data_IF_441846625777
#
_entry.id   IF_441846625777
#
_cell.length_a   1.000
_cell.length_b   1.000
_cell.length_c   1.000
_cell.angle_alpha   90.00
_cell.angle_beta   90.00
_cell.angle_gamma   90.00
#
_symmetry.space_group_name_H-M   'P 1'
#
loop_
_entity.id
_entity.type
_entity.pdbx_description
1 polymer ?
#
# COMPACT_ATOMS: atom_id res chain seq x y z
N UNK A 1 -42.23 1.93 40.08
CA UNK A 1 -41.17 1.23 40.79
C UNK A 1 -40.25 0.44 40.39
N UNK A 2 -40.48 -0.44 38.91
CA UNK A 2 -40.04 -0.74 37.94
C UNK A 2 -38.90 -0.17 36.87
N UNK A 3 -39.17 1.08 36.51
CA UNK A 3 -38.25 1.98 35.63
C UNK A 3 -37.13 2.55 36.48
N UNK A 4 -37.45 2.92 37.75
CA UNK A 4 -36.37 3.50 38.31
C UNK A 4 -34.94 2.58 38.47
N UNK A 5 -35.05 1.48 39.02
CA UNK A 5 -34.05 0.76 39.16
C UNK A 5 -33.18 -0.14 37.94
N UNK A 6 -34.02 0.19 36.45
CA UNK A 6 -33.38 -0.42 35.18
C UNK A 6 -32.28 0.94 34.91
N UNK A 7 -32.75 2.09 35.16
CA UNK A 7 -31.81 3.05 34.87
C UNK A 7 -30.56 3.62 35.82
N UNK A 8 -30.66 3.03 36.84
CA UNK A 8 -29.25 2.52 37.82
C UNK A 8 -28.67 1.39 37.54
N UNK A 9 -29.63 0.38 36.83
CA UNK A 9 -28.51 -0.57 36.53
C UNK A 9 -27.94 -0.23 34.80
N UNK A 10 -28.58 0.39 34.31
CA UNK A 10 -27.62 0.88 32.70
C UNK A 10 -26.51 2.11 33.06
N UNK A 11 -26.84 2.92 33.94
CA UNK A 11 -25.80 3.69 35.00
C UNK A 11 -24.84 3.19 35.16
N UNK A 12 -24.73 2.08 36.07
CA UNK A 12 -23.69 1.40 37.02
C UNK A 12 -23.00 0.31 36.12
N UNK A 13 -23.87 -0.65 35.12
CA UNK A 13 -23.07 -1.14 33.83
C UNK A 13 -22.09 0.02 32.86
N UNK A 14 -22.95 1.01 32.37
CA UNK A 14 -22.01 1.84 31.44
C UNK A 14 -21.05 2.61 32.02
N UNK A 15 -21.50 3.04 33.70
CA UNK A 15 -19.80 3.43 33.98
C UNK A 15 -18.99 2.39 33.97
N UNK A 16 -19.13 1.01 34.31
CA UNK A 16 -18.06 0.31 35.07
C UNK A 16 -17.87 -0.20 33.66
N UNK A 17 -18.15 -0.56 32.91
CA UNK A 17 -17.59 -0.95 31.55
C UNK A 17 -16.82 -0.15 31.15
N UNK A 18 -17.43 0.94 30.77
CA UNK A 18 -17.03 2.37 30.50
C UNK A 18 -15.13 2.89 31.07
N UNK A 19 -15.08 2.33 32.45
CA UNK A 19 -13.97 2.27 33.44
C UNK A 19 -12.83 1.63 33.21
N UNK A 20 -13.59 0.27 33.23
CA UNK A 20 -12.46 -0.78 32.84
C UNK A 20 -12.05 -1.28 31.00
N UNK A 21 -12.76 -0.58 30.31
CA UNK A 21 -12.60 -0.32 28.40
C UNK A 21 -11.23 0.98 28.70
N UNK A 22 -11.13 1.80 29.45
CA UNK A 22 -10.48 3.17 29.92
C UNK A 22 -9.11 2.27 30.08
N UNK A 23 -8.87 1.37 31.57
CA UNK A 23 -8.17 0.94 32.03
C UNK A 23 -7.34 0.13 30.94
N UNK A 24 -8.17 -1.02 30.13
CA UNK A 24 -7.39 -1.87 29.24
C UNK A 24 -7.97 -2.29 28.25
N UNK A 25 -7.94 -1.06 27.32
CA UNK A 25 -8.59 -1.04 25.81
C UNK A 25 -8.15 -2.55 25.27
N UNK A 26 -7.08 -2.97 25.37
CA UNK A 26 -6.49 -3.75 24.62
C UNK A 26 -6.87 -5.39 24.34
N UNK A 27 -7.24 -5.42 26.10
CA UNK A 27 -7.52 -7.29 26.21
C UNK A 27 -9.43 -6.89 26.43
N UNK A 28 -9.92 -5.71 26.72
CA UNK A 28 -11.56 -5.46 26.72
C UNK A 28 -11.95 -5.77 24.79
N UNK A 29 -11.26 -5.12 23.90
CA UNK A 29 -11.38 -5.25 22.80
C UNK A 29 -10.76 -6.72 21.94
N UNK A 30 -9.77 -7.19 22.70
CA UNK A 30 -9.71 -8.49 22.55
C UNK A 30 -10.78 -9.55 23.13
N UNK A 31 -11.03 -9.20 24.44
CA UNK A 31 -12.03 -10.64 24.88
C UNK A 31 -13.48 -10.22 23.93
N UNK A 32 -13.93 -9.20 23.85
CA UNK A 32 -14.99 -9.02 22.54
C UNK A 32 -14.56 -9.79 21.42
N UNK A 33 -13.75 -9.56 20.55
CA UNK A 33 -13.58 -10.23 19.25
C UNK A 33 -13.53 -11.80 19.75
N UNK A 34 -12.53 -12.36 21.18
CA UNK A 34 -12.86 -14.17 21.65
C UNK A 34 -14.61 -14.35 21.86
N UNK A 35 -15.16 -13.37 22.25
CA UNK A 35 -16.74 -13.52 22.59
C UNK A 35 -17.20 -13.76 21.40
N UNK A 36 -17.35 -12.92 20.45
CA UNK A 36 -17.84 -12.81 19.25
C UNK A 36 -17.42 -14.10 18.33
N UNK A 37 -15.99 -14.18 18.64
CA UNK A 37 -15.59 -15.84 17.69
C UNK A 37 -16.48 -16.78 17.94
N UNK A 38 -16.14 -16.81 19.87
CA UNK A 38 -17.20 -18.13 20.13
C UNK A 38 -19.04 -18.11 19.91
N UNK A 39 -19.51 -16.95 20.10
CA UNK A 39 -20.91 -16.70 19.97
C UNK A 39 -20.65 -17.49 18.43
N UNK A 40 -20.33 -16.77 17.67
CA UNK A 40 -20.37 -17.21 15.88
C UNK A 40 -20.06 -18.80 15.84
N UNK A 41 -19.31 -19.18 16.28
CA UNK A 41 -18.85 -20.76 16.38
C UNK A 41 -20.14 -21.73 16.99
N UNK A 42 -20.42 -21.09 18.04
CA UNK A 42 -21.58 -21.74 18.58
C UNK A 42 -22.87 -21.81 18.01
N UNK A 43 -23.30 -20.73 17.27
CA UNK A 43 -24.45 -20.51 17.12
C UNK A 43 -24.36 -19.87 15.11
N UNK A 44 -23.89 -20.99 14.84
CA UNK A 44 -23.75 -20.31 13.04
C UNK A 44 -24.78 -20.07 12.01
N UNK A 45 -25.98 -20.99 12.59
CA UNK A 45 -27.71 -19.88 12.15
C UNK A 45 -27.74 -18.90 12.45
N UNK A 46 -26.91 -17.93 12.80
CA UNK A 46 -27.09 -16.29 13.01
C UNK A 46 -26.24 -15.82 11.45
N UNK A 47 -25.54 -16.42 11.02
CA UNK A 47 -24.99 -16.16 9.87
C UNK A 47 -25.80 -16.32 8.89
N UNK A 48 -26.24 -17.35 8.95
CA UNK A 48 -27.02 -17.73 8.00
C UNK A 48 -28.49 -17.50 7.91
N UNK A 49 -29.14 -16.68 9.06
CA UNK A 49 -30.05 -16.15 9.23
C UNK A 49 -30.01 -14.81 8.64
N UNK A 50 -29.05 -13.61 8.97
CA UNK A 50 -28.57 -12.70 8.68
C UNK A 50 -28.09 -12.62 7.33
N UNK A 51 -27.62 -13.62 6.61
CA UNK A 51 -27.51 -13.55 5.17
C UNK A 51 -28.95 -13.32 4.19
N UNK A 52 -29.51 -14.46 4.79
CA UNK A 52 -30.73 -14.57 3.94
C UNK A 52 -31.90 -13.71 3.72
N UNK A 53 -31.72 -12.53 4.82
CA UNK A 53 -32.09 -11.01 4.48
C UNK A 53 -31.78 -10.65 3.09
N UNK A 54 -31.11 -10.48 2.50
CA UNK A 54 -30.30 -10.00 1.47
C UNK A 54 -30.31 -11.36 -0.01
N UNK A 55 -31.28 -12.17 0.72
CA UNK A 55 -31.03 -13.31 -0.76
C UNK A 55 -32.55 -13.48 -1.19
N UNK A 56 -32.82 -13.31 -1.90
CA UNK A 56 -33.83 -13.74 -2.83
C UNK A 56 -34.28 -15.27 -3.96
N UNK A 57 -34.97 -16.00 -3.66
CA UNK A 57 -34.97 -17.39 -4.55
C UNK A 57 -34.80 -16.85 -6.24
N UNK A 58 -34.39 -18.04 -6.78
CA UNK A 58 -34.65 -17.92 -8.35
C UNK A 58 -33.60 -16.77 -9.10
N UNK A 59 -33.63 -14.98 -8.02
CA UNK A 59 -32.37 -13.92 -8.62
C UNK A 59 -31.50 -14.40 -8.06
N UNK A 60 -31.17 -14.89 -6.33
CA UNK A 60 -29.76 -14.81 -5.86
C UNK A 60 -29.51 -13.65 -4.88
N UNK A 61 -28.59 -13.04 -4.84
CA UNK A 61 -28.32 -11.70 -3.82
C UNK A 61 -28.79 -10.15 -5.25
N UNK A 62 -29.73 -9.49 -5.21
CA UNK A 62 -29.75 -8.60 -6.22
C UNK A 62 -29.27 -7.31 -5.83
N UNK A 63 -28.43 -6.81 -4.73
CA UNK A 63 -27.43 -6.00 -4.31
C UNK A 63 -26.76 -5.85 -4.86
N UNK A 64 -26.07 -6.95 -5.46
CA UNK A 64 -24.58 -6.73 -5.88
C UNK A 64 -24.78 -6.48 -7.76
N UNK A 65 -26.24 -6.36 -8.16
CA UNK A 65 -26.00 -5.59 -9.47
C UNK A 65 -26.80 -4.74 -9.51
N UNK A 66 -27.21 -3.83 -8.43
CA UNK A 66 -27.27 -2.41 -8.08
C UNK A 66 -26.01 -2.15 -8.18
N UNK A 67 -25.82 -0.73 -9.15
CA UNK A 67 -24.80 0.11 -9.54
C UNK A 67 -24.07 1.11 -8.92
N UNK A 68 -24.96 1.59 -8.09
CA UNK A 68 -24.91 2.69 -6.91
C UNK A 68 -24.28 1.75 -5.75
N UNK A 69 -24.42 0.28 -5.65
CA UNK A 69 -23.80 -0.19 -4.62
C UNK A 69 -22.57 -0.92 -4.43
N UNK A 70 -22.42 -1.15 -6.30
CA UNK A 70 -20.92 -1.49 -6.78
C UNK A 70 -20.14 -0.37 -6.65
N UNK A 71 -20.35 1.12 -6.83
CA UNK A 71 -19.50 1.85 -6.78
C UNK A 71 -18.97 2.69 -5.49
N UNK A 72 -20.20 2.48 -4.44
CA UNK A 72 -20.05 2.37 -2.83
C UNK A 72 -18.65 1.40 -2.73
N UNK A 73 -18.68 0.12 -3.08
CA UNK A 73 -17.92 -0.75 -2.93
C UNK A 73 -16.87 -0.47 -3.01
N UNK A 74 -16.51 -0.15 -4.32
CA UNK A 74 -14.97 0.54 -5.55
C UNK A 74 -14.59 1.97 -4.71
N UNK A 75 -15.18 3.10 -3.99
CA UNK A 75 -15.05 4.03 -3.71
C UNK A 75 -14.40 3.67 -1.81
N UNK A 76 -15.25 3.01 -1.35
CA UNK A 76 -14.68 2.13 -0.31
C UNK A 76 -13.76 1.78 -0.56
N UNK A 77 -13.31 0.34 -1.15
CA UNK A 77 -11.68 -0.18 -1.38
C UNK A 77 -10.63 1.23 -1.50
N UNK A 78 -10.99 1.85 -2.50
CA UNK A 78 -10.10 2.50 -2.88
C UNK A 78 -9.19 3.72 -2.16
N UNK A 79 -10.72 4.43 -0.96
CA UNK A 79 -10.01 5.12 -0.29
C UNK A 79 -9.17 4.06 1.19
N UNK A 80 -9.22 2.80 1.41
CA UNK A 80 -8.78 1.97 1.84
C UNK A 80 -7.13 2.12 1.77
N UNK A 81 -7.19 2.04 -0.02
CA UNK A 81 -5.36 1.61 -0.45
C UNK A 81 -5.09 2.68 -0.65
N UNK A 82 -5.50 4.11 -1.14
CA UNK A 82 -5.06 5.41 -1.07
C UNK A 82 -4.25 6.07 0.11
N UNK A 83 -5.23 5.86 1.62
CA UNK A 83 -4.70 6.39 2.47
C UNK A 83 -3.36 5.46 3.01
N UNK A 84 -2.74 4.42 2.99
CA UNK A 84 -1.30 3.75 3.37
C UNK A 84 -0.31 4.14 2.21
N UNK A 85 -0.97 4.48 1.23
CA UNK A 85 0.01 4.73 -0.52
C UNK A 85 0.25 5.91 -0.12
N UNK A 86 -0.52 7.15 0.71
CA UNK A 86 -0.17 8.58 0.81
C UNK A 86 0.82 8.64 1.86
N UNK A 87 0.64 8.02 3.46
CA UNK A 87 1.42 8.08 4.17
C UNK A 87 3.18 7.39 3.77
N UNK A 88 2.89 6.31 2.72
CA UNK A 88 4.08 5.47 2.67
C UNK A 88 5.16 6.59 1.39
N UNK A 89 3.94 7.56 0.46
CA UNK A 89 4.79 8.24 -0.16
C UNK A 89 5.14 9.13 0.97
N UNK A 90 4.66 9.76 1.17
CA UNK A 90 4.94 10.88 2.48
C UNK A 90 6.52 10.82 3.15
N UNK A 91 6.81 9.37 3.46
CA UNK A 91 7.86 8.88 4.43
C UNK A 91 8.83 9.00 2.85
N UNK A 92 8.20 8.52 1.79
CA UNK A 92 9.52 8.34 1.02
C UNK A 92 10.30 9.54 0.47
N UNK A 93 9.04 10.79 0.44
CA UNK A 93 9.11 11.66 0.00
C UNK A 93 10.54 12.55 1.25
N UNK A 94 10.33 12.21 2.12
CA UNK A 94 11.07 13.01 3.19
C UNK A 94 12.10 12.31 3.35
N UNK A 95 12.79 10.92 2.83
CA UNK A 95 13.95 10.43 2.28
C UNK A 95 14.90 10.94 0.79
N UNK A 96 13.62 11.34 -0.04
CA UNK A 96 14.49 12.12 -0.98
C UNK A 96 14.99 13.54 -0.72
N UNK A 97 13.82 14.10 -0.25
CA UNK A 97 14.72 15.65 0.34
C UNK A 97 14.44 15.70 1.73
N UNK A 98 15.48 15.26 2.11
CA UNK A 98 15.43 15.30 3.39
C UNK A 98 15.55 16.68 4.38
N UNK A 99 15.99 17.74 3.31
CA UNK A 99 16.16 19.25 4.19
C UNK A 99 14.08 19.87 4.28
N UNK A 100 13.29 19.24 4.00
CA UNK A 100 11.61 19.35 3.72
C UNK A 100 11.37 18.86 4.80
N UNK A 101 10.22 19.45 5.57
CA UNK A 101 9.63 18.99 6.44
C UNK A 101 8.72 17.39 6.47
N UNK A 102 8.29 16.59 6.92
CA UNK A 102 7.44 15.29 6.54
C UNK A 102 6.31 16.19 5.88
N UNK A 103 5.87 15.35 5.43
CA UNK A 103 4.52 16.11 4.76
C UNK A 103 3.17 15.50 5.66
N UNK A 104 3.07 14.35 6.34
CA UNK A 104 2.52 13.75 7.57
C UNK A 104 3.22 13.75 8.70
N UNK A 105 2.83 13.67 10.03
CA UNK A 105 3.48 13.46 11.08
C UNK A 105 4.21 11.87 10.75
N UNK A 106 5.13 11.63 11.23
CA UNK A 106 5.99 10.53 10.95
C UNK A 106 5.81 9.54 11.35
N UNK A 107 5.17 9.32 13.18
CA UNK A 107 4.43 8.68 14.10
C UNK A 107 3.17 8.00 13.78
N UNK A 108 2.31 9.32 12.82
CA UNK A 108 1.26 8.49 12.37
C UNK A 108 0.90 7.66 11.24
N UNK A 109 2.06 8.55 10.30
CA UNK A 109 2.25 7.48 8.80
C UNK A 109 3.05 6.26 9.31
N UNK A 110 3.93 5.78 10.36
CA UNK A 110 4.27 4.67 10.76
C UNK A 110 3.63 3.76 11.04
N UNK A 111 2.33 4.33 11.96
CA UNK A 111 1.60 3.82 12.79
C UNK A 111 0.69 3.08 11.55
N UNK A 112 -0.50 4.20 10.61
CA UNK A 112 -1.02 3.61 9.93
C UNK A 112 -0.45 2.68 8.89
N UNK A 113 0.91 2.88 7.95
CA UNK A 113 1.17 1.63 7.41
C UNK A 113 1.45 -0.01 7.97
N UNK A 114 2.25 -0.04 9.49
CA UNK A 114 2.11 -0.42 10.29
C UNK A 114 0.88 -2.05 10.70
N UNK A 115 0.11 -0.96 10.77
CA UNK A 115 -1.58 -1.01 10.98
C UNK A 115 -2.22 -1.90 9.83
N UNK A 116 -1.96 -1.46 8.67
CA UNK A 116 -2.10 -1.70 7.36
C UNK A 116 -1.50 -2.78 6.69
N UNK A 117 -0.57 -3.11 6.84
CA UNK A 117 0.88 -4.07 6.72
C UNK A 117 0.28 -5.12 7.37
N UNK A 118 0.53 -5.33 8.83
CA UNK A 118 0.26 -6.17 9.70
C UNK A 118 -1.37 -6.74 9.84
N UNK A 119 -2.43 -5.90 9.72
CA UNK A 119 -3.47 -6.00 9.99
C UNK A 119 -4.00 -7.17 8.49
N UNK A 120 -4.73 -5.82 7.35
CA UNK A 120 -5.24 -6.55 6.21
C UNK A 120 -4.38 -7.03 5.10
N UNK A 121 -2.82 -6.88 5.55
CA UNK A 121 -2.41 -7.61 4.16
C UNK A 121 -1.68 -8.59 4.57
N UNK A 122 -1.47 -8.66 5.68
CA UNK A 122 -0.52 -9.88 6.37
C UNK A 122 -1.78 -10.65 7.23
N UNK A 123 -2.30 -10.42 8.24
CA UNK A 123 -3.05 -11.02 9.08
C UNK A 123 -4.39 -12.04 8.64
N UNK A 124 -5.05 -10.77 8.00
CA UNK A 124 -6.49 -11.35 7.12
C UNK A 124 -5.90 -11.85 5.29
N UNK A 125 -5.42 -10.93 4.85
CA UNK A 125 -5.42 -11.64 3.56
C UNK A 125 -4.50 -12.72 3.11
N UNK A 126 -3.20 -12.54 3.95
CA UNK A 126 -1.69 -13.16 4.04
C UNK A 126 -2.06 -14.41 4.77
N UNK A 127 -2.63 -14.72 5.84
CA UNK A 127 -2.79 -15.67 6.53
C UNK A 127 -3.85 -16.31 6.85
N UNK A 128 -5.41 -15.54 7.21
CA UNK A 128 -6.26 -15.95 7.48
C UNK A 128 -7.49 -16.51 6.52
N UNK A 129 -7.26 -15.66 5.38
CA UNK A 129 -7.67 -16.21 3.85
C UNK A 129 -7.14 -17.21 3.57
N UNK A 130 -5.57 -16.93 3.23
CA UNK A 130 -4.63 -18.39 2.77
C UNK A 130 -4.82 -19.88 3.45
N UNK A 131 -5.50 -19.70 4.55
CA UNK A 131 -5.60 -20.67 5.43
C UNK A 131 -7.25 -21.39 5.75
N UNK A 132 -8.16 -20.28 5.83
CA UNK A 132 -9.58 -20.83 6.15
C UNK A 132 -10.37 -20.63 4.79
N UNK A 133 -10.70 -21.86 3.83
CA UNK A 133 -11.32 -22.15 3.09
C UNK A 133 -12.98 -22.19 3.03
N UNK A 134 -13.50 -20.89 4.20
CA UNK A 134 -15.11 -20.86 3.99
C UNK A 134 -15.57 -20.64 2.94
N UNK A 135 -16.12 -21.26 2.39
CA UNK A 135 -17.51 -20.64 1.21
C UNK A 135 -18.06 -19.47 1.37
N UNK A 136 -17.64 -18.59 0.22
CA UNK A 136 -18.68 -17.50 0.10
C UNK A 136 -20.08 -17.41 0.12
N UNK A 137 -21.60 -16.84 0.82
CA UNK A 137 -22.60 -17.28 0.79
C UNK A 137 -23.40 -17.52 -0.76
N UNK A 138 -23.11 -16.28 -1.36
CA UNK A 138 -23.45 -16.46 -2.80
C UNK A 138 -22.92 -18.43 -3.97
N UNK A 139 -21.85 -19.05 -2.51
CA UNK A 139 -21.20 -20.42 -3.31
C UNK A 139 -22.10 -21.30 -3.05
N UNK A 140 -22.69 -21.51 -1.66
CA UNK A 140 -23.36 -22.28 -0.73
C UNK A 140 -24.34 -22.77 -1.00
N UNK A 141 -24.85 -23.85 -0.84
CA UNK A 141 -26.31 -24.26 -1.46
C UNK A 141 -27.34 -24.36 -1.03
N UNK A 142 -27.58 -23.40 0.54
CA UNK A 142 -28.73 -22.94 0.88
C UNK A 142 -29.07 -21.66 0.03
N UNK A 143 -28.51 -21.11 -0.76
CA UNK A 143 -28.49 -19.67 -1.26
C UNK A 143 -28.08 -20.03 -2.97
N UNK A 144 -28.32 -21.31 -3.67
CA UNK A 144 -28.11 -21.49 -4.74
C UNK A 144 -26.85 -21.68 -5.48
N UNK A 145 -25.95 -21.71 -4.60
CA UNK A 145 -24.71 -22.71 -5.45
C UNK A 145 -23.94 -23.79 -4.78
N UNK A 146 -23.52 -24.53 -4.72
CA UNK A 146 -22.51 -25.88 -4.75
C UNK A 146 -22.07 -26.58 -3.72
N UNK A 147 -21.64 -25.36 -3.12
CA UNK A 147 -20.76 -25.83 -1.47
C UNK A 147 -21.82 -25.97 -0.69
N UNK A 148 -21.61 -26.71 0.42
CA UNK A 148 -22.15 -26.81 2.16
C UNK A 148 -21.50 -25.64 2.96
N UNK A 149 -22.49 -25.19 3.45
CA UNK A 149 -21.98 -24.19 4.60
C UNK A 149 -21.32 -24.71 5.53
N UNK A 150 -20.60 -23.86 6.17
CA UNK A 150 -19.20 -23.58 6.89
C UNK A 150 -19.34 -22.64 8.05
N UNK A 151 -18.99 -23.09 9.25
CA UNK A 151 -18.67 -22.16 10.38
C UNK A 151 -17.66 -21.22 10.25
N UNK A 152 -17.84 -20.43 11.29
CA UNK A 152 -16.40 -19.35 11.43
C UNK A 152 -15.28 -20.00 11.92
N UNK A 153 -14.06 -19.92 11.77
CA UNK A 153 -13.08 -20.79 12.29
C UNK A 153 -12.69 -22.42 12.05
N UNK A 154 -13.61 -22.71 11.16
CA UNK A 154 -13.36 -24.23 10.42
C UNK A 154 -12.32 -24.72 9.33
N UNK A 155 -11.31 -25.27 9.16
CA UNK A 155 -10.89 -25.11 8.14
C UNK A 155 -11.57 -25.89 6.91
N UNK A 156 -11.99 -25.13 5.70
CA UNK A 156 -12.41 -25.38 5.34
C UNK A 156 -11.68 -26.37 3.96
N UNK A 157 -12.29 -26.88 2.51
CA UNK A 157 -11.77 -27.19 1.35
C UNK A 157 -10.92 -27.00 0.45
N UNK A 158 -9.77 -27.41 0.33
CA UNK A 158 -8.81 -26.66 -0.97
C UNK A 158 -9.48 -26.48 -1.97
N UNK A 159 -9.22 -25.39 -2.70
CA UNK A 159 -9.67 -25.20 -4.28
C UNK A 159 -10.41 -24.15 -4.22
N UNK A 160 -11.27 -23.43 -3.47
CA UNK A 160 -11.44 -22.23 -3.27
C UNK A 160 -11.17 -21.13 -3.80
N UNK A 161 -11.52 -20.96 -5.08
CA UNK A 161 -10.67 -19.25 -5.83
C UNK A 161 -11.23 -18.29 -4.93
N UNK A 162 -12.46 -18.47 -4.29
CA UNK A 162 -12.48 -16.90 -3.53
C UNK A 162 -13.31 -17.70 -1.89
N UNK A 163 -12.33 -17.11 -1.20
CA UNK A 163 -13.05 -16.75 0.10
C UNK A 163 -13.54 -16.28 1.11
N UNK A 164 -14.51 -16.42 2.03
CA UNK A 164 -15.50 -15.84 2.97
C UNK A 164 -14.59 -15.10 4.15
N UNK A 165 -14.08 -15.57 4.69
CA UNK A 165 -13.32 -15.93 5.92
C UNK A 165 -11.97 -15.72 5.77
N UNK A 166 -11.64 -14.34 6.84
CA UNK A 166 -11.97 -12.89 7.46
C UNK A 166 -12.43 -12.05 6.29
N UNK A 167 -13.07 -11.34 6.54
CA UNK A 167 -13.35 -10.00 5.35
C UNK A 167 -12.39 -9.27 5.24
N UNK A 168 -11.77 -9.06 4.25
CA UNK A 168 -10.96 -8.33 4.04
C UNK A 168 -10.87 -6.60 3.72
N UNK A 169 -11.90 -6.61 2.93
CA UNK A 169 -12.60 -4.85 3.21
C UNK A 169 -13.33 -4.32 4.40
N UNK A 170 -13.67 -5.38 5.16
CA UNK A 170 -14.21 -4.86 6.78
C UNK A 170 -13.15 -4.38 7.39
N UNK A 171 -12.24 -5.05 7.28
CA UNK A 171 -10.43 -4.97 8.03
C UNK A 171 -10.04 -3.92 7.20
N UNK A 172 -9.60 -3.57 5.86
CA UNK A 172 -9.62 -2.59 5.54
C UNK A 172 -10.45 -1.72 6.07
N UNK A 173 -11.42 -1.11 5.55
CA UNK A 173 -12.06 0.05 6.43
C UNK A 173 -12.17 0.49 7.83
N UNK A 174 -12.36 -0.87 8.36
CA UNK A 174 -11.98 -0.32 10.43
C UNK A 174 -10.88 0.13 10.26
N UNK A 175 -9.92 -0.13 9.89
CA UNK A 175 -8.28 0.17 9.94
C UNK A 175 -8.58 1.73 9.95
N UNK A 176 -9.38 2.97 9.28
CA UNK A 176 -9.74 4.04 9.70
C UNK A 176 -10.47 4.43 10.93
N UNK A 177 -11.00 3.88 11.66
CA UNK A 177 -11.56 4.09 13.13
C UNK A 177 -10.37 4.87 13.82
N UNK A 178 -9.22 4.36 14.04
CA UNK A 178 -8.26 5.09 14.61
C UNK A 178 -8.09 6.95 14.26
N UNK A 179 -8.10 6.99 12.92
CA UNK A 179 -8.29 8.37 12.42
C UNK A 179 -8.55 9.20 13.55
N UNK A 180 -9.62 8.73 14.29
CA UNK A 180 -10.54 10.04 15.46
C UNK A 180 -9.76 10.24 16.64
N UNK A 181 -8.85 9.75 16.38
CA UNK A 181 -7.69 10.00 17.82
C UNK A 181 -6.71 11.38 17.15
N UNK A 182 -6.92 11.43 15.70
CA UNK A 182 -6.03 12.68 15.28
C UNK A 182 -6.20 13.37 14.96
N UNK A 183 -7.77 13.67 15.27
CA UNK A 183 -8.32 14.97 15.30
C UNK A 183 -8.78 15.36 16.43
N UNK A 184 -8.98 17.10 16.56
CA UNK A 184 -9.07 17.62 17.86
C UNK A 184 -10.15 16.77 18.94
N UNK A 185 -10.33 17.01 20.15
CA UNK A 185 -10.92 16.50 21.05
C UNK A 185 -12.26 16.61 21.25
N UNK A 186 -12.81 17.83 20.66
CA UNK A 186 -14.26 17.90 20.36
C UNK A 186 -14.50 17.56 19.01
N UNK A 187 -13.65 16.95 17.91
CA UNK A 187 -14.46 16.45 16.81
C UNK A 187 -13.93 14.87 16.90
N UNK A 188 -13.67 14.14 18.05
CA UNK A 188 -13.26 12.98 17.88
C UNK A 188 -14.46 11.76 18.00
N UNK A 189 -15.64 12.20 18.54
CA UNK A 189 -16.89 11.32 18.35
C UNK A 189 -17.55 11.53 17.40
N UNK A 190 -17.91 12.95 16.26
CA UNK A 190 -18.45 13.11 15.39
C UNK A 190 -17.79 11.89 13.99
N UNK A 191 -15.86 12.16 14.30
CA UNK A 191 -15.48 11.74 13.03
C UNK A 191 -15.55 10.07 13.69
N UNK A 192 -15.41 9.72 14.76
CA UNK A 192 -15.51 7.93 15.08
C UNK A 192 -17.35 7.83 14.63
N UNK A 193 -17.95 8.45 15.01
CA UNK A 193 -18.92 8.10 14.58
C UNK A 193 -19.18 8.15 12.42
N UNK A 194 -18.87 8.86 11.86
CA UNK A 194 -19.02 9.26 10.65
C UNK A 194 -17.74 7.66 10.14
N UNK A 195 -17.26 7.54 10.68
CA UNK A 195 -16.63 6.53 10.43
C UNK A 195 -16.93 4.92 10.38
N UNK A 196 -17.48 5.01 11.64
CA UNK A 196 -18.17 3.80 12.30
C UNK A 196 -19.54 3.33 10.99
N UNK A 197 -20.29 4.62 10.65
CA UNK A 197 -21.22 4.54 9.74
C UNK A 197 -20.92 3.57 8.50
N UNK A 198 -19.50 4.38 8.38
CA UNK A 198 -19.07 3.73 6.53
C UNK A 198 -18.65 2.59 7.17
N UNK A 199 -17.86 2.24 8.17
CA UNK A 199 -17.63 0.45 8.49
C UNK A 199 -18.76 -0.24 8.49
N UNK A 200 -19.85 0.01 8.97
CA UNK A 200 -20.83 -0.61 9.05
C UNK A 200 -21.89 -0.40 7.57
N UNK A 201 -21.65 0.45 7.06
CA UNK A 201 -22.28 0.39 5.80
C UNK A 201 -21.56 -0.68 4.34
N UNK A 202 -20.25 -0.15 4.73
CA UNK A 202 -19.08 -1.19 3.78
C UNK A 202 -19.61 -2.87 4.16
N UNK A 203 -19.77 -3.13 5.48
CA UNK A 203 -19.64 -4.33 5.73
C UNK A 203 -20.95 -4.86 5.30
N UNK A 204 -22.02 -4.19 5.71
CA UNK A 204 -23.67 -4.60 5.11
C UNK A 204 -23.40 -4.89 3.42
N UNK A 205 -22.82 -4.37 2.90
CA UNK A 205 -23.03 -3.79 1.44
C UNK A 205 -21.99 -5.55 0.76
N UNK A 206 -21.34 -5.61 1.91
CA UNK A 206 -20.19 -7.18 1.15
C UNK A 206 -21.48 -8.52 2.07
N UNK A 207 -21.87 -8.42 2.62
CA UNK A 207 -23.25 -9.24 3.55
C UNK A 207 -24.31 -9.19 2.12
N UNK A 208 -24.88 -8.08 2.00
CA UNK A 208 -26.05 -8.08 1.00
C UNK A 208 -25.25 -8.31 -0.33
N UNK A 209 -24.43 -8.77 -0.75
CA UNK A 209 -23.64 -8.84 -2.12
C UNK A 209 -23.86 -10.51 -2.07
N UNK A 210 -24.16 -10.98 -0.80
CA UNK A 210 -23.53 -12.45 -0.57
C UNK A 210 -21.59 -12.94 -0.61
N UNK A 211 -21.27 -12.03 -0.40
CA UNK A 211 -19.76 -12.15 -0.42
C UNK A 211 -19.06 -12.35 1.05
N UNK A 212 -19.45 -12.15 1.79
CA UNK A 212 -20.03 -12.57 3.43
C UNK A 212 -20.28 -12.44 4.45
N UNK A 213 -20.15 -13.53 5.56
CA UNK A 213 -21.23 -13.41 6.54
C UNK A 213 -20.73 -12.53 7.82
N UNK A 214 -22.23 -12.64 8.27
CA UNK A 214 -21.89 -11.40 9.92
C UNK A 214 -21.06 -11.64 10.39
N UNK A 215 -20.07 -12.68 10.99
CA UNK A 215 -19.34 -13.24 11.51
C UNK A 215 -17.97 -12.84 10.99
N UNK A 216 -17.76 -13.22 9.66
CA UNK A 216 -16.66 -12.89 9.16
C UNK A 216 -16.22 -11.17 8.92
N UNK A 217 -16.88 -10.26 9.53
CA UNK A 217 -17.25 -8.84 9.34
C UNK A 217 -16.52 -8.70 10.57
N UNK A 218 -17.45 -8.66 11.43
CA UNK A 218 -17.30 -8.31 13.25
C UNK A 218 -15.87 -8.99 13.38
N UNK A 219 -15.85 -10.16 13.45
CA UNK A 219 -15.04 -11.10 13.74
C UNK A 219 -13.58 -10.03 13.13
N UNK A 220 -13.57 -9.50 11.69
CA UNK A 220 -12.57 -9.04 11.58
C UNK A 220 -12.41 -7.25 11.64
N UNK A 221 -13.42 -7.06 12.13
CA UNK A 221 -13.75 -5.34 12.65
C UNK A 221 -12.86 -5.81 14.02
N UNK A 222 -13.25 -6.25 15.08
CA UNK A 222 -12.63 -6.60 16.57
C UNK A 222 -11.35 -7.12 15.66
N UNK A 223 -10.87 -7.86 15.32
CA UNK A 223 -9.12 -8.29 15.08
C UNK A 223 -8.39 -6.55 14.80
N UNK A 224 -8.86 -5.98 14.04
CA UNK A 224 -8.29 -4.04 13.81
C UNK A 224 -8.33 -3.77 14.39
N UNK A 225 -9.62 -3.68 15.29
CA UNK A 225 -9.18 -3.04 16.32
C UNK A 225 -8.14 -2.87 17.81
N UNK A 226 -7.98 -4.24 18.07
CA UNK A 226 -7.49 -5.20 18.78
C UNK A 226 -5.95 -4.38 18.45
N UNK A 227 -5.86 -4.76 17.44
CA UNK A 227 -4.44 -4.57 16.60
C UNK A 227 -3.98 -3.42 16.50
N UNK A 228 -4.94 -2.43 16.26
CA UNK A 228 -5.00 -0.85 16.25
C UNK A 228 -4.63 -0.50 17.74
N UNK A 229 -5.20 -0.86 18.68
CA UNK A 229 -5.09 -0.15 20.42
C UNK A 229 -3.73 -0.89 20.63
N UNK A 230 -3.00 -2.22 20.20
CA UNK A 230 -1.97 -2.57 20.58
C UNK A 230 -0.79 -2.01 20.01
N UNK A 231 -0.87 -1.05 18.57
CA UNK A 231 0.07 -0.50 17.90
C UNK A 231 -0.20 0.87 18.21
N UNK A 232 -1.43 1.47 18.83
CA UNK A 232 -1.39 2.46 19.22
C UNK A 232 -0.89 2.80 20.57
N UNK A 233 -0.84 1.31 21.94
CA UNK A 233 -0.07 1.71 23.23
C UNK A 233 1.60 1.50 22.53
N UNK A 234 2.13 0.80 21.28
CA UNK A 234 3.19 0.61 21.33
C UNK A 234 3.94 1.77 20.30
N UNK A 235 3.61 2.68 19.82
CA UNK A 235 3.87 3.81 19.22
C UNK A 235 3.76 4.94 20.42
N UNK A 236 2.28 5.46 20.92
CA UNK A 236 1.78 6.27 21.60
C UNK A 236 2.25 6.24 22.97
N UNK A 237 2.84 4.86 23.37
CA UNK A 237 2.81 4.78 25.11
C UNK A 237 4.62 4.13 25.82
N UNK A 238 4.65 2.80 25.19
CA UNK A 238 5.58 1.90 25.07
C UNK A 238 7.03 2.50 24.51
N UNK A 239 6.91 3.40 23.73
CA UNK A 239 7.72 3.81 22.23
C UNK A 239 8.00 5.12 22.34
N UNK A 240 7.40 5.88 23.52
CA UNK A 240 6.67 7.00 22.67
C UNK A 240 8.08 8.48 22.78
N UNK A 241 9.07 8.08 23.17
CA UNK A 241 10.31 9.11 23.18
C UNK A 241 11.01 8.88 21.79
N UNK A 242 11.16 7.26 21.69
CA UNK A 242 11.50 6.73 20.30
C UNK A 242 10.83 7.25 19.20
N UNK A 243 9.55 7.16 19.25
CA UNK A 243 8.73 7.37 18.10
C UNK A 243 8.49 8.66 17.85
N UNK A 244 8.27 9.64 18.41
CA UNK A 244 8.18 10.75 18.71
C UNK A 244 8.57 11.86 17.48
N UNK A 245 7.54 12.56 16.99
CA UNK A 245 7.95 13.24 15.62
C UNK A 245 9.48 13.78 15.51
N UNK A 246 9.78 14.45 16.61
CA UNK A 246 10.97 15.13 16.55
C UNK A 246 12.44 13.77 16.17
N UNK A 247 12.41 13.14 17.20
CA UNK A 247 13.04 11.81 16.93
C UNK A 247 12.73 10.93 15.82
N UNK A 248 11.35 10.62 14.56
CA UNK A 248 11.85 10.11 13.84
C UNK A 248 11.97 10.77 12.42
N UNK A 249 11.84 12.15 12.86
CA UNK A 249 11.94 13.28 11.86
C UNK A 249 13.53 13.28 11.81
N UNK A 250 14.53 13.39 12.54
CA UNK A 250 15.94 13.82 12.89
C UNK A 250 16.73 12.39 12.46
N UNK A 251 16.21 11.11 12.56
CA UNK A 251 16.08 9.84 12.10
C UNK A 251 16.08 9.97 10.71
N UNK A 252 15.04 10.10 10.00
CA UNK A 252 14.57 10.50 8.47
C UNK A 252 15.29 10.89 7.56
N UNK A 253 15.83 12.47 8.14
CA UNK A 253 16.70 13.22 7.49
C UNK A 253 18.09 12.98 7.58
N UNK A 254 18.44 12.40 8.54
CA UNK A 254 19.42 11.97 9.15
C UNK A 254 19.71 10.67 7.53
N UNK A 255 19.22 9.69 7.66
CA UNK A 255 18.84 8.41 6.64
C UNK A 255 18.72 9.16 5.20
N UNK A 256 18.39 10.21 4.94
CA UNK A 256 18.34 10.67 3.29
C UNK A 256 19.29 11.54 3.03
N UNK A 257 19.94 12.09 4.03
CA UNK A 257 21.11 12.67 4.13
C UNK A 257 22.38 11.48 3.30
N UNK A 258 22.55 10.56 4.08
CA UNK A 258 23.22 9.66 4.04
C UNK A 258 22.83 8.47 2.94
N UNK A 259 21.85 8.61 2.05
CA UNK A 259 21.30 8.19 0.93
C UNK A 259 21.61 9.00 -0.35
N UNK A 260 21.60 10.46 0.13
CA UNK A 260 21.41 11.28 -1.15
C UNK A 260 23.42 11.17 -1.28
N UNK A 261 24.15 11.24 -0.33
CA UNK A 261 25.71 11.11 -0.67
C UNK A 261 25.94 10.14 -0.84
N UNK A 262 25.13 8.60 -0.70
CA UNK A 262 25.68 8.08 -1.65
C UNK A 262 25.33 7.64 -3.34
N UNK A 263 23.89 8.39 -3.12
CA UNK A 263 24.07 7.80 -4.71
C UNK A 263 24.95 9.48 -5.38
N UNK A 264 25.01 10.08 -4.90
CA UNK A 264 25.81 11.29 -5.71
C UNK A 264 27.60 10.83 -5.69
N UNK A 265 27.96 10.25 -4.36
CA UNK A 265 29.49 9.33 -4.67
C UNK A 265 29.55 8.10 -5.56
N UNK A 266 28.04 7.36 -5.80
CA UNK A 266 27.87 6.46 -6.98
C UNK A 266 28.17 6.79 -8.31
N UNK A 267 27.47 7.86 -8.17
CA UNK A 267 27.23 8.64 -9.89
C UNK A 267 28.73 9.88 -10.09
N UNK A 268 29.29 9.72 -9.01
CA UNK A 268 30.98 10.80 -9.30
C UNK A 268 31.68 9.30 -10.27
N UNK A 269 31.88 8.61 -8.94
CA UNK A 269 32.79 6.95 -9.31
C UNK A 269 32.35 6.62 -10.67
N UNK A 270 30.80 6.21 -10.90
CA UNK A 270 30.46 5.72 -12.21
C UNK A 270 30.88 6.94 -13.66
N UNK A 271 30.88 8.33 -13.25
CA UNK A 271 31.36 9.21 -13.94
C UNK A 271 32.78 9.49 -14.14
N UNK A 272 33.71 9.08 -13.13
CA UNK A 272 35.23 9.18 -13.38
C UNK A 272 35.20 7.68 -14.19
N UNK A 273 35.12 6.56 -13.62
CA UNK A 273 35.05 5.27 -14.44
C UNK A 273 34.75 5.58 -16.25
N UNK A 274 33.48 6.36 -16.17
CA UNK A 274 32.79 6.12 -17.56
C UNK A 274 34.61 7.45 -18.34
N UNK A 275 34.73 8.67 -18.00
CA UNK A 275 35.68 9.65 -17.96
C UNK A 275 36.73 9.08 -18.42
N UNK A 276 37.52 7.38 -17.73
CA UNK A 276 38.62 7.34 -18.04
C UNK A 276 38.84 6.36 -18.76
N UNK A 277 37.76 5.40 -19.40
CA UNK A 277 37.23 4.67 -20.78
C UNK A 277 37.53 5.36 -21.63
N UNK A 278 36.87 6.74 -21.33
CA UNK A 278 36.77 7.57 -22.45
C UNK A 278 38.04 8.23 -23.19
N UNK A 279 38.62 8.94 -21.96
CA UNK A 279 39.99 9.27 -22.21
C UNK A 279 40.84 7.94 -22.66
N UNK A 280 40.91 6.49 -22.43
CA UNK A 280 41.93 5.76 -22.78
C UNK A 280 41.40 5.12 -23.77
N UNK A 281 40.46 5.08 -24.79
CA UNK A 281 39.52 5.34 -26.12
C UNK A 281 40.23 6.07 -26.82
N UNK A 282 40.13 7.02 -26.61
CA UNK A 282 40.87 8.40 -26.53
C UNK A 282 42.09 8.47 -27.48
N UNK A 283 42.99 8.01 -26.48
CA UNK A 283 44.42 7.62 -26.41
C UNK A 283 44.58 7.06 -27.34
N UNK A 284 44.19 5.71 -27.46
CA UNK A 284 44.21 4.48 -28.15
C UNK A 284 44.34 4.95 -29.95
N UNK A 285 42.67 5.58 -29.87
CA UNK A 285 42.65 5.92 -31.17
C UNK A 285 43.73 6.87 -31.73
N UNK A 286 44.00 7.82 -30.81
CA UNK A 286 44.94 8.58 -31.55
C UNK A 286 46.14 8.13 -31.43
N UNK A 287 47.07 6.85 -30.78
CA UNK A 287 47.71 6.04 -31.54
C UNK A 287 47.79 5.51 -32.45
N UNK A 288 46.68 4.58 -32.59
CA UNK A 288 46.43 3.83 -33.91
C UNK A 288 46.43 4.97 -35.36
N UNK A 289 45.86 6.06 -35.25
CA UNK A 289 45.93 7.12 -36.29
C UNK A 289 47.51 7.42 -36.24
N UNK A 290 48.14 7.74 -35.62
CA UNK A 290 49.77 8.02 -35.41
C UNK A 290 50.68 7.17 -35.86
N UNK A 291 50.28 5.79 -35.99
CA UNK A 291 50.89 4.48 -36.05
C UNK A 291 50.81 4.31 -37.98
N UNK A 292 49.21 4.50 -38.11
CA UNK A 292 48.36 4.37 -39.93
C UNK A 292 49.36 5.51 -40.48
N UNK A 293 49.89 6.89 -39.74
CA UNK A 293 50.00 8.33 -40.53
C UNK A 293 51.70 7.41 -40.88
N UNK A 294 52.62 6.79 -39.68
CA UNK A 294 53.94 6.69 -40.34
C UNK A 294 53.73 5.27 -40.89
N UNK A 295 53.20 4.52 -41.04
CA UNK A 295 53.27 3.66 -41.79
C UNK A 295 53.12 3.88 -43.51
N UNK A 296 51.65 4.86 -43.43
CA UNK A 296 51.56 5.47 -45.16
C UNK A 296 52.92 5.89 -45.56
N UNK A 297 53.44 7.20 -44.44
CA UNK A 297 54.24 7.96 -45.11
C UNK A 297 55.70 6.88 -44.88
N UNK A 298 55.87 5.97 -44.67
CA UNK A 298 57.20 4.62 -45.17
C UNK A 298 56.78 3.76 -46.46
N UNK A 299 55.72 3.69 -46.67
CA UNK A 299 54.94 3.02 -48.26
C UNK A 299 55.18 4.54 -48.78
N UNK A 300 54.87 5.29 -49.08
CA UNK A 300 54.96 6.72 -49.83
C UNK A 300 56.28 6.72 -50.35
N UNK A 301 57.40 6.98 -49.06
CA UNK A 301 58.97 7.17 -49.26
C UNK A 301 59.77 6.02 -49.96
N UNK A 302 58.39 5.00 -50.10
CA UNK A 302 59.56 3.54 -50.46
C UNK A 302 58.99 2.87 -51.76
N UNK A 303 57.41 3.53 -52.53
CA UNK A 303 56.75 3.62 -53.74
C UNK A 303 56.79 4.22 -54.82
N UNK A 304 57.30 5.75 -54.95
CA UNK A 304 57.27 6.37 -55.33
C UNK A 304 56.22 6.65 -56.50
N UNK A 305 54.85 6.70 -56.17
CA UNK A 305 53.88 6.86 -57.01
C UNK A 305 52.51 7.38 -55.96
N UNK A 306 52.00 8.44 -56.31
CA UNK A 306 50.88 8.54 -55.38
C UNK A 306 49.53 8.32 -55.57
N UNK A 307 49.37 7.30 -56.61
CA UNK A 307 47.98 7.01 -57.02
C UNK A 307 47.83 5.81 -56.60
N UNK A 308 48.73 4.85 -56.15
CA UNK A 308 48.47 3.94 -55.02
C UNK A 308 48.68 3.92 -54.28
N UNK A 309 48.94 5.35 -53.34
CA UNK A 309 48.83 5.08 -51.63
C UNK A 309 47.45 5.70 -51.84
N UNK A 310 46.57 6.36 -52.23
CA UNK A 310 45.17 7.04 -52.62
C UNK A 310 44.37 5.89 -52.16
N UNK A 311 44.93 4.77 -53.65
CA UNK A 311 43.68 3.57 -53.75
C UNK A 311 43.42 2.87 -52.51
N UNK A 312 44.99 2.49 -51.58
CA UNK A 312 44.84 2.12 -50.39
C UNK A 312 44.41 2.32 -48.90
N UNK A 313 44.34 3.64 -48.99
CA UNK A 313 44.15 4.60 -47.91
C UNK A 313 42.80 4.94 -47.59
N UNK A 314 41.97 4.99 -48.93
CA UNK A 314 40.39 5.25 -48.76
C UNK A 314 39.47 4.75 -48.32
N UNK A 315 39.40 2.92 -48.32
CA UNK A 315 38.70 2.32 -47.83
C UNK A 315 38.62 2.00 -46.18
N UNK A 316 39.64 2.60 -45.73
CA UNK A 316 39.87 2.97 -44.14
C UNK A 316 39.68 3.74 -43.33
N UNK A 317 39.13 5.02 -44.22
CA UNK A 317 38.53 5.94 -43.58
C UNK A 317 37.00 5.94 -43.59
N UNK A 318 35.97 5.00 -43.55
CA UNK A 318 34.72 4.73 -43.65
C UNK A 318 33.85 3.66 -42.65
N UNK A 319 34.41 4.13 -41.29
CA UNK A 319 33.49 4.09 -40.46
C UNK A 319 33.93 4.88 -39.16
N UNK A 320 34.15 6.39 -39.07
CA UNK A 320 34.07 7.70 -38.18
C UNK A 320 33.32 8.20 -38.37
N UNK A 321 32.33 8.65 -38.97
CA UNK A 321 30.64 9.53 -38.90
C UNK A 321 30.03 8.94 -38.53
N UNK A 322 29.37 7.47 -38.14
CA UNK A 322 28.36 7.26 -37.73
C UNK A 322 28.13 7.29 -35.65
N UNK A 323 29.69 7.76 -35.09
CA UNK A 323 29.51 7.58 -33.85
C UNK A 323 29.44 8.27 -33.09
N UNK A 324 29.24 9.54 -33.57
CA UNK A 324 29.56 11.05 -33.63
C UNK A 324 28.17 11.81 -33.45
N UNK A 325 27.32 11.95 -34.26
CA UNK A 325 26.09 12.00 -34.24
C UNK A 325 24.88 12.19 -33.46
N UNK A 326 24.98 12.73 -32.25
CA UNK A 326 24.45 13.36 -31.35
C UNK A 326 22.98 13.92 -31.98
N UNK A 327 21.91 13.16 -31.46
CA UNK A 327 20.25 14.08 -31.42
C UNK A 327 20.86 14.96 -30.69
N UNK A 328 20.68 16.25 -31.08
CA UNK A 328 20.31 17.88 -30.16
C UNK A 328 19.15 18.31 -30.64
N UNK A 329 18.44 18.33 -30.09
CA UNK A 329 17.24 18.58 -29.87
C UNK A 329 16.73 19.65 -28.71
N UNK A 330 16.65 21.06 -30.00
CA UNK A 330 16.82 22.26 -28.90
C UNK A 330 15.16 22.75 -29.24
N UNK A 331 14.36 23.22 -28.51
CA UNK A 331 13.57 24.21 -28.07
C UNK A 331 14.33 25.21 -28.39
N UNK A 332 13.18 26.22 -29.54
CA UNK A 332 12.83 27.83 -28.77
C UNK A 332 11.61 28.16 -29.92
N UNK A 333 10.54 28.29 -29.21
CA UNK A 333 9.84 29.71 -28.76
C UNK A 333 9.87 30.72 -29.75
N UNK A 334 8.50 31.23 -30.08
CA UNK A 334 7.47 32.31 -30.38
C UNK A 334 8.88 33.89 -30.63
N UNK A 335 8.32 33.95 -31.35
CA UNK A 335 8.01 35.43 -32.05
C UNK A 335 7.47 35.88 -33.19
N UNK A 336 6.10 36.43 -33.54
CA UNK A 336 5.58 36.77 -34.68
C UNK A 336 6.70 38.42 -35.49
N UNK A 337 5.89 39.31 -36.01
CA UNK A 337 5.13 38.76 -37.71
C UNK A 337 5.48 39.66 -38.66
N UNK A 338 4.88 39.29 -39.73
CA UNK A 338 4.39 40.49 -41.07
C UNK A 338 4.90 40.48 -42.40
N UNK A 339 4.27 40.15 -43.05
CA UNK A 339 3.74 40.96 -44.58
C UNK A 339 4.99 41.01 -45.78
N UNK A 340 5.25 40.38 -46.55
CA UNK A 340 4.73 40.87 -47.94
C UNK A 340 3.56 40.26 -48.85
#
# INVERSE_FOLDING_TARGET
MYKINQMKIFDYIYVNVCNKFDQRPILSLFAVTVFLSFFFYSFPSVDRAATALFYQPGVGFPAARVEALRDFRNLAANLTVILPVAFSLGLFLKLVYPSKPCLFSPRMSLYFISLFLIGPALMVNGVLKSFWGRPRPVNITEFGGIWPFQEAWVIGEHGLLNRSFTSGEAATIACLLPLALFVPREWRWQVATLIGVLVVATSLNRIAFGAHFLSDVTISIGLMLTLAAALHRLFFVDRAEMLCDAALEARLTAYGQRWAADRAAFRRRSGEVLGAFTRAVGTFLTAQGAAARMVAGRIEASIGGEAMVRALVTPLAAPLSSLTGGRTVRRLSQTTPNRS
#
